data_IF_677448007226
#
_entry.id   IF_677448007226
#
_cell.length_a   1.000
_cell.length_b   1.000
_cell.length_c   1.000
_cell.angle_alpha   90.00
_cell.angle_beta   90.00
_cell.angle_gamma   90.00
#
_symmetry.space_group_name_H-M   'P 1'
#
loop_
_entity.id
_entity.type
_entity.pdbx_description
1 polymer ?
#
# COMPACT_ATOMS: atom_id res chain seq x y z
N UNK A 1 12.56 -14.75 -11.61
CA UNK A 1 12.69 -13.81 -10.05
C UNK A 1 12.62 -14.68 -9.14
N UNK A 2 13.34 -14.49 -8.13
CA UNK A 2 13.00 -15.47 -7.16
C UNK A 2 12.66 -14.42 -6.29
N UNK A 3 11.46 -14.74 -5.67
CA UNK A 3 10.66 -13.68 -4.67
C UNK A 3 10.92 -14.44 -3.56
N UNK A 4 11.71 -13.57 -2.33
CA UNK A 4 11.57 -14.07 -0.80
C UNK A 4 10.13 -13.65 0.21
N UNK A 5 10.44 -14.07 1.15
CA UNK A 5 9.31 -14.14 1.76
C UNK A 5 9.30 -12.19 2.28
N UNK A 6 11.19 -11.90 2.36
CA UNK A 6 10.86 -10.14 3.04
C UNK A 6 10.42 -9.44 2.00
N UNK A 7 10.77 -9.83 0.38
CA UNK A 7 10.21 -9.20 -0.61
C UNK A 7 8.70 -8.80 -0.63
N UNK A 8 8.04 -10.22 -0.29
CA UNK A 8 6.95 -10.15 -0.23
C UNK A 8 5.68 -9.54 1.28
N UNK A 9 6.79 -9.50 1.34
CA UNK A 9 6.10 -8.73 3.07
C UNK A 9 6.42 -7.23 2.74
N UNK A 10 7.08 -7.02 2.33
CA UNK A 10 7.51 -5.27 1.94
C UNK A 10 6.84 -5.00 0.78
N UNK A 11 6.09 -5.62 -0.09
CA UNK A 11 5.36 -5.27 -1.29
C UNK A 11 3.97 -5.70 -0.59
N UNK A 12 3.72 -6.06 0.37
CA UNK A 12 2.35 -6.22 0.46
C UNK A 12 2.61 -4.87 1.66
N UNK A 13 2.99 -4.56 2.15
CA UNK A 13 3.34 -3.31 3.35
C UNK A 13 3.55 -2.09 2.13
N UNK A 14 4.28 -1.43 1.57
CA UNK A 14 4.18 -0.87 0.80
C UNK A 14 2.69 -1.00 0.30
N UNK A 15 1.84 -2.04 -0.55
CA UNK A 15 0.64 -1.71 -0.96
C UNK A 15 -0.33 -1.22 -0.08
N UNK A 16 -0.29 -1.69 1.22
CA UNK A 16 -1.05 -1.33 2.15
C UNK A 16 -1.29 0.21 2.59
N UNK A 17 0.32 0.61 2.25
CA UNK A 17 0.55 2.17 2.81
C UNK A 17 -0.28 2.64 1.82
N UNK A 18 0.13 2.48 0.59
CA UNK A 18 -0.09 3.35 -0.54
C UNK A 18 -1.66 3.36 -0.80
N UNK A 19 -2.76 2.33 -0.22
CA UNK A 19 -3.89 2.37 0.03
C UNK A 19 -4.60 2.96 0.61
N UNK A 20 -4.17 2.99 2.15
CA UNK A 20 -4.26 4.49 2.87
C UNK A 20 -4.08 5.16 2.47
N UNK A 21 -2.93 5.94 1.97
CA UNK A 21 -2.68 7.12 1.56
C UNK A 21 -3.75 7.56 0.44
N UNK A 22 -4.27 6.93 -0.53
CA UNK A 22 -5.13 6.85 -1.21
C UNK A 22 -6.70 7.16 -0.53
N UNK A 23 -7.13 6.48 0.07
CA UNK A 23 -8.43 6.24 0.95
C UNK A 23 -7.98 8.14 1.63
N UNK A 24 -6.97 7.97 2.32
CA UNK A 24 -7.07 9.66 2.77
C UNK A 24 -7.64 10.68 2.14
N UNK A 25 -6.56 10.92 0.80
CA UNK A 25 -7.12 11.35 -0.03
C UNK A 25 -8.32 11.49 -0.60
N UNK A 26 -8.85 10.89 -1.21
CA UNK A 26 -10.09 11.03 -1.60
C UNK A 26 -11.14 10.98 -1.18
N UNK A 27 -10.98 10.25 0.29
CA UNK A 27 -12.22 10.40 1.62
C UNK A 27 -11.93 12.13 2.18
N UNK A 28 -11.05 12.83 1.69
CA UNK A 28 -10.66 13.91 2.04
C UNK A 28 -11.50 15.17 1.17
N UNK A 29 -10.78 15.25 -0.33
CA UNK A 29 -11.77 15.33 -1.26
C UNK A 29 -13.14 15.25 -1.54
N UNK A 30 -13.89 13.96 -1.06
CA UNK A 30 -14.91 14.07 -0.77
C UNK A 30 -16.02 14.55 -0.15
N UNK A 31 -15.60 15.01 0.68
CA UNK A 31 -15.84 15.66 2.04
C UNK A 31 -16.85 17.50 1.98
#
# INVERSE_FOLDING_TARGET
VKLNRAQIIGALLLALVALIVLVIRYGAALR
#
